data_IF_101653519034
#
_entry.id   IF_101653519034
#
_cell.length_a   1.000
_cell.length_b   1.000
_cell.length_c   1.000
_cell.angle_alpha   90.00
_cell.angle_beta   90.00
_cell.angle_gamma   90.00
#
_symmetry.space_group_name_H-M   'P 1'
#
loop_
_entity.id
_entity.type
_entity.pdbx_description
1 polymer ?
#
# COMPACT_ATOMS: atom_id res chain seq x y z
N UNK A 1 -21.51 27.12 19.99
CA UNK A 1 -21.88 25.99 18.99
C UNK A 1 -20.90 25.47 18.93
N UNK A 2 -20.91 24.06 19.48
CA UNK A 2 -19.64 23.07 19.42
C UNK A 2 -20.26 21.67 18.89
N UNK A 3 -19.69 21.57 17.94
CA UNK A 3 -19.92 20.10 16.95
C UNK A 3 -18.67 19.24 17.35
N UNK A 4 -19.27 18.08 18.44
CA UNK A 4 -18.30 16.50 18.54
C UNK A 4 -18.38 16.05 17.37
N UNK A 5 -17.12 15.95 16.57
CA UNK A 5 -17.32 14.72 15.57
C UNK A 5 -16.37 13.65 15.92
N UNK A 6 -17.40 12.53 16.10
CA UNK A 6 -16.86 11.42 16.84
C UNK A 6 -16.32 10.57 15.70
N UNK A 7 -14.92 10.18 15.46
CA UNK A 7 -14.24 10.19 14.94
C UNK A 7 -14.39 7.91 15.93
N UNK A 8 -15.49 6.88 15.19
CA UNK A 8 -15.43 6.04 15.43
C UNK A 8 -14.42 5.07 15.01
N UNK A 9 -13.73 4.48 16.28
CA UNK A 9 -12.26 3.49 15.91
C UNK A 9 -13.25 2.56 15.44
N UNK A 10 -12.73 1.56 14.33
CA UNK A 10 -13.26 0.54 14.18
C UNK A 10 -11.92 -0.56 14.51
N UNK A 11 -12.06 -0.48 15.73
CA UNK A 11 -11.45 -2.10 16.34
C UNK A 11 -11.39 -2.93 15.97
N UNK A 12 -10.09 -3.83 15.55
CA UNK A 12 -9.91 -5.10 15.74
C UNK A 12 -10.81 -5.80 16.00
N UNK A 13 -11.09 -6.73 15.71
CA UNK A 13 -11.97 -7.89 15.50
C UNK A 13 -10.92 -9.37 15.99
N UNK A 14 -10.00 -9.56 17.11
CA UNK A 14 -9.18 -10.32 17.00
C UNK A 14 -10.08 -11.71 17.53
N UNK A 15 -10.47 -12.82 17.03
CA UNK A 15 -11.30 -14.16 16.89
C UNK A 15 -10.07 -14.81 17.43
N UNK A 16 -9.96 -15.22 19.03
CA UNK A 16 -9.30 -16.29 19.50
C UNK A 16 -10.38 -17.68 19.01
N UNK A 17 -9.55 -18.56 18.00
CA UNK A 17 -10.08 -19.62 17.71
C UNK A 17 -8.90 -21.03 17.78
N UNK A 18 -8.86 -22.36 18.45
CA UNK A 18 -7.66 -23.15 18.70
C UNK A 18 -7.57 -24.45 18.03
N UNK A 19 -6.34 -24.59 18.27
CA UNK A 19 -5.58 -25.57 18.00
C UNK A 19 -4.98 -26.01 16.45
N UNK A 20 -3.99 -25.41 16.07
CA UNK A 20 -3.12 -26.04 15.16
C UNK A 20 -1.60 -25.18 15.43
N UNK A 21 -0.51 -25.68 15.70
CA UNK A 21 0.51 -24.93 15.39
C UNK A 21 0.95 -24.18 14.19
N UNK A 22 0.15 -23.53 13.77
CA UNK A 22 0.30 -22.53 12.43
C UNK A 22 0.74 -20.85 13.34
N UNK A 23 2.40 -20.79 12.96
CA UNK A 23 2.60 -19.39 13.26
C UNK A 23 1.43 -18.27 12.16
N UNK A 24 1.33 -17.05 13.04
CA UNK A 24 0.47 -16.75 12.31
C UNK A 24 0.78 -15.69 11.29
N UNK A 25 0.85 -16.24 10.00
CA UNK A 25 1.16 -15.68 8.57
C UNK A 25 0.03 -14.09 8.39
N UNK A 26 0.39 -13.16 8.20
CA UNK A 26 -0.90 -12.42 7.82
C UNK A 26 -0.50 -11.18 7.15
N UNK A 27 -1.67 -10.99 6.07
CA UNK A 27 -1.04 -10.03 5.01
C UNK A 27 -2.28 -9.10 5.25
N UNK A 28 -1.86 -7.87 5.19
CA UNK A 28 -2.97 -6.75 5.05
C UNK A 28 -3.22 -5.59 3.81
N UNK A 29 -3.44 -5.27 3.57
CA UNK A 29 -3.30 -3.75 2.79
C UNK A 29 -5.05 -2.90 2.81
N UNK A 30 -4.61 -1.77 2.11
CA UNK A 30 -5.71 -0.67 2.78
C UNK A 30 -5.72 0.04 1.55
N UNK A 31 -6.63 0.57 0.53
CA UNK A 31 -6.02 2.06 -0.10
C UNK A 31 -7.65 2.81 0.00
N UNK A 32 -6.75 3.75 -0.47
CA UNK A 32 -7.99 5.11 -0.34
C UNK A 32 -7.55 6.06 -1.43
N UNK A 33 -9.05 6.44 -1.95
CA UNK A 33 -9.12 7.43 -3.31
C UNK A 33 -9.85 7.93 -3.53
N UNK A 34 -9.62 9.39 -3.90
CA UNK A 34 -10.81 10.36 -3.86
C UNK A 34 -10.45 11.75 -4.93
N UNK A 35 -11.15 12.10 -5.33
CA UNK A 35 -11.38 13.01 -6.67
C UNK A 35 -11.85 13.69 -6.55
N UNK A 36 -11.77 14.66 -7.27
CA UNK A 36 -13.04 15.95 -8.06
C UNK A 36 -12.56 16.51 -9.15
N UNK A 37 -13.47 16.68 -9.78
CA UNK A 37 -13.56 17.80 -11.26
C UNK A 37 -14.68 18.22 -11.47
N UNK A 38 -14.27 19.55 -12.22
CA UNK A 38 -15.25 20.34 -12.43
C UNK A 38 -15.13 21.64 -13.45
N UNK A 39 -15.87 22.23 -13.90
CA UNK A 39 -15.79 23.35 -15.19
C UNK A 39 -14.48 23.76 -14.59
N UNK A 40 -13.63 24.61 -13.75
CA UNK A 40 -12.41 25.32 -13.56
C UNK A 40 -11.41 24.03 -13.03
N UNK A 41 -11.47 22.91 -13.48
CA UNK A 41 -10.14 21.93 -12.98
C UNK A 41 -10.57 20.39 -12.38
N UNK A 42 -9.68 19.50 -12.15
CA UNK A 42 -9.73 18.56 -11.74
C UNK A 42 -8.67 18.18 -11.16
N UNK A 43 -9.18 17.35 -9.24
CA UNK A 43 -7.99 17.17 -8.84
C UNK A 43 -7.94 15.76 -7.97
N UNK A 44 -7.22 15.21 -7.60
CA UNK A 44 -7.09 13.29 -7.46
C UNK A 44 -6.37 13.20 -6.25
N UNK A 45 -6.59 12.55 -5.27
CA UNK A 45 -5.72 11.90 -4.64
C UNK A 45 -5.39 10.54 -4.52
N UNK A 46 -4.73 9.41 -4.65
CA UNK A 46 -4.82 8.10 -4.43
C UNK A 46 -3.65 7.25 -3.32
N UNK A 47 -3.86 6.62 -2.75
CA UNK A 47 -2.70 6.37 -1.88
C UNK A 47 -3.44 4.53 -1.59
N UNK A 48 -2.40 3.66 -1.55
CA UNK A 48 -2.28 2.45 -0.64
C UNK A 48 -1.30 2.37 -0.16
N UNK A 49 -1.61 1.24 1.03
CA UNK A 49 -0.36 0.52 1.82
C UNK A 49 -0.96 -0.63 2.66
N UNK A 50 0.56 -1.81 2.19
CA UNK A 50 0.22 -2.99 3.10
C UNK A 50 1.03 -3.40 4.14
N UNK A 51 1.03 -4.22 4.96
CA UNK A 51 1.84 -4.89 5.31
C UNK A 51 1.84 -6.07 5.54
N UNK A 52 2.96 -7.30 5.81
CA UNK A 52 2.83 -8.60 5.68
C UNK A 52 3.80 -9.24 7.07
N UNK A 53 3.01 -10.06 7.38
CA UNK A 53 4.02 -10.53 9.01
C UNK A 53 4.05 -12.34 8.97
N UNK A 54 4.83 -12.83 8.73
CA UNK A 54 5.43 -14.33 9.27
C UNK A 54 6.65 -14.59 10.16
N UNK A 55 6.74 -15.48 11.04
CA UNK A 55 7.56 -15.75 11.65
C UNK A 55 8.45 -14.64 12.08
N UNK A 56 9.51 -14.83 11.86
CA UNK A 56 10.23 -13.46 12.29
C UNK A 56 10.75 -12.62 10.97
N UNK A 57 10.01 -12.77 10.10
CA UNK A 57 10.04 -12.18 8.59
C UNK A 57 8.68 -10.64 8.58
N UNK A 58 8.96 -9.19 8.63
CA UNK A 58 7.53 -8.71 8.43
C UNK A 58 8.16 -7.77 6.91
N UNK A 59 7.31 -6.90 6.64
CA UNK A 59 7.36 -6.20 4.94
C UNK A 59 6.19 -5.49 4.81
N UNK A 60 6.18 -3.66 5.00
CA UNK A 60 5.29 -3.27 4.33
C UNK A 60 6.05 -2.11 3.75
N UNK A 61 4.92 -1.28 2.70
CA UNK A 61 5.00 -0.80 2.04
C UNK A 61 4.03 0.02 1.81
N UNK A 62 4.17 1.23 1.08
CA UNK A 62 3.14 2.75 1.01
C UNK A 62 3.10 3.32 -0.02
N UNK A 63 2.53 3.47 -1.06
CA UNK A 63 2.50 4.81 -1.91
C UNK A 63 1.22 5.68 -2.04
N UNK A 64 1.38 7.18 -2.11
CA UNK A 64 0.62 8.05 -2.54
C UNK A 64 1.31 8.86 -3.93
N UNK A 65 -0.45 9.34 -3.72
CA UNK A 65 0.00 10.19 -5.59
C UNK A 65 -1.08 10.68 -5.50
N UNK A 66 -0.72 12.24 -5.72
CA UNK A 66 -1.78 13.42 -6.01
C UNK A 66 -1.66 14.44 -7.16
N UNK A 67 -2.70 14.45 -7.98
CA UNK A 67 -2.22 14.98 -9.22
C UNK A 67 -3.61 16.55 -9.33
N UNK A 68 -3.08 17.70 -9.37
CA UNK A 68 -3.96 19.01 -9.50
C UNK A 68 -3.80 19.56 -11.14
N UNK A 69 -5.30 19.53 -11.78
CA UNK A 69 -5.27 20.09 -12.95
C UNK A 69 -6.57 21.38 -12.92
N UNK A 70 -5.94 22.27 -13.95
CA UNK A 70 -6.53 23.46 -13.65
C UNK A 70 -6.22 23.74 -15.51
N UNK A 71 -7.23 24.74 -15.94
CA UNK A 71 -7.36 25.16 -17.44
C UNK A 71 -5.76 25.58 -17.53
N UNK A 72 -4.93 26.14 -16.76
CA UNK A 72 -3.85 27.11 -17.07
C UNK A 72 -2.79 26.15 -17.11
N UNK A 73 -2.71 25.20 -15.75
CA UNK A 73 -1.39 24.59 -15.24
C UNK A 73 -1.84 23.38 -14.63
N UNK A 74 -1.14 22.08 -14.52
CA UNK A 74 -0.98 20.72 -14.40
C UNK A 74 -0.15 20.82 -13.05
N UNK A 75 -0.17 20.01 -12.24
CA UNK A 75 0.61 19.86 -10.52
C UNK A 75 0.97 18.16 -10.81
N UNK A 76 1.70 17.75 -9.89
CA UNK A 76 2.15 16.60 -9.79
C UNK A 76 2.61 15.64 -8.32
N UNK A 77 2.10 14.90 -7.93
CA UNK A 77 2.94 14.73 -6.85
C UNK A 77 2.71 12.98 -6.38
N UNK A 78 4.34 12.55 -6.40
CA UNK A 78 4.34 10.93 -5.77
C UNK A 78 4.96 10.55 -5.00
N UNK A 79 4.88 10.58 -4.14
CA UNK A 79 5.51 9.60 -2.88
C UNK A 79 5.52 7.83 -2.68
N UNK A 80 6.58 6.93 -2.14
CA UNK A 80 6.42 5.87 -2.08
C UNK A 80 7.38 5.48 -0.86
N UNK A 81 7.51 4.50 0.06
CA UNK A 81 8.75 4.16 1.15
C UNK A 81 7.67 2.82 1.46
N UNK A 82 8.75 2.35 2.41
CA UNK A 82 8.53 1.10 3.15
C UNK A 82 9.53 0.43 3.46
N UNK A 83 9.40 -0.43 4.53
CA UNK A 83 10.37 -1.63 5.23
C UNK A 83 10.06 -2.81 5.44
N UNK A 84 11.13 -3.50 5.14
CA UNK A 84 11.24 -4.94 5.34
C UNK A 84 12.21 -5.26 7.17
N UNK A 85 11.89 -6.34 7.67
CA UNK A 85 12.62 -6.99 8.54
C UNK A 85 12.81 -8.23 8.59
N UNK A 86 13.86 -8.78 9.28
CA UNK A 86 13.89 -10.73 9.64
C UNK A 86 14.92 -10.51 10.95
N UNK A 87 14.65 -11.42 11.08
CA UNK A 87 15.42 -11.66 12.54
C UNK A 87 16.83 -12.78 12.39
N UNK A 88 16.41 -13.60 11.46
CA UNK A 88 17.79 -13.99 10.56
C UNK A 88 17.72 -14.67 9.24
N UNK A 89 17.66 -13.91 8.25
CA UNK A 89 17.87 -13.63 6.96
C UNK A 89 18.47 -12.73 6.39
N UNK A 90 17.48 -12.14 5.26
CA UNK A 90 18.00 -11.21 3.96
C UNK A 90 16.75 -10.65 3.74
N UNK A 91 17.14 -9.14 3.86
CA UNK A 91 16.16 -8.02 3.63
C UNK A 91 16.18 -7.51 2.17
N UNK A 92 15.50 -6.63 2.29
CA UNK A 92 15.60 -6.03 0.56
C UNK A 92 14.38 -4.67 0.98
N UNK A 93 14.79 -3.77 0.55
CA UNK A 93 13.72 -2.52 0.62
C UNK A 93 14.39 -1.88 -0.24
N UNK A 94 13.09 -1.20 -1.47
CA UNK A 94 13.85 -0.67 -2.65
C UNK A 94 12.23 0.02 -2.72
N UNK A 95 12.32 1.55 -2.31
CA UNK A 95 11.57 2.46 -3.02
C UNK A 95 12.29 3.18 -4.05
N UNK A 96 11.48 3.76 -4.73
CA UNK A 96 11.66 4.92 -5.66
C UNK A 96 11.23 5.18 -6.70
N UNK A 97 10.97 6.68 -6.83
CA UNK A 97 9.95 7.58 -7.65
C UNK A 97 10.78 7.42 -9.24
N UNK A 98 10.00 7.34 -10.16
CA UNK A 98 10.49 7.65 -11.59
C UNK A 98 9.46 8.61 -12.60
N UNK A 99 9.92 9.47 -13.07
CA UNK A 99 9.05 10.31 -13.76
C UNK A 99 9.72 11.00 -14.75
N UNK A 100 9.64 11.62 -15.97
CA UNK A 100 9.72 12.40 -16.75
C UNK A 100 8.06 13.41 -17.00
N UNK A 101 7.76 12.79 -17.92
CA UNK A 101 6.00 12.75 -17.98
C UNK A 101 4.58 12.32 -17.67
N UNK A 102 5.23 11.33 -16.86
CA UNK A 102 4.27 10.86 -16.10
C UNK A 102 5.45 10.56 -15.04
N UNK A 103 4.15 9.94 -13.74
CA UNK A 103 5.46 9.72 -12.63
C UNK A 103 4.69 8.08 -11.77
N UNK A 104 5.71 7.45 -11.66
CA UNK A 104 5.50 6.09 -11.47
C UNK A 104 6.39 6.21 -10.28
N UNK A 105 5.36 5.47 -9.11
CA UNK A 105 6.66 5.40 -7.36
C UNK A 105 5.95 3.76 -7.43
N UNK A 106 7.36 3.61 -7.00
CA UNK A 106 7.41 1.57 -6.61
C UNK A 106 7.82 1.54 -5.30
N UNK A 107 7.37 1.10 -4.49
CA UNK A 107 8.12 0.29 -3.07
C UNK A 107 7.86 -0.84 -2.74
N UNK A 108 9.36 -1.96 -3.22
CA UNK A 108 8.56 -3.52 -2.63
C UNK A 108 9.91 -3.74 -1.94
N UNK A 109 9.49 -4.21 -0.95
CA UNK A 109 9.90 -4.57 0.58
C UNK A 109 9.70 -6.04 0.30
N UNK A 110 11.10 -7.15 0.81
CA UNK A 110 11.01 -7.97 1.21
C UNK A 110 12.08 -9.01 2.06
N UNK A 111 11.15 -9.37 3.51
CA UNK A 111 11.99 -10.27 4.37
C UNK A 111 12.26 -11.35 3.85
N UNK A 112 12.98 -12.20 3.58
CA UNK A 112 13.19 -14.12 3.80
C UNK A 112 14.15 -14.28 4.85
N UNK A 113 14.07 -15.25 5.69
CA UNK A 113 14.61 -16.40 6.14
C UNK A 113 15.11 -18.11 5.56
N UNK A 114 16.05 -18.39 6.03
CA UNK A 114 16.40 -20.11 5.96
C UNK A 114 15.13 -20.67 6.51
N UNK A 115 14.83 -21.69 5.52
CA UNK A 115 13.83 -22.15 5.89
C UNK A 115 12.72 -22.33 5.98
N UNK A 116 12.62 -21.20 4.66
CA UNK A 116 11.14 -20.72 3.69
C UNK A 116 10.06 -19.95 4.18
N UNK A 117 10.43 -19.40 5.31
CA UNK A 117 9.68 -18.20 5.88
C UNK A 117 9.93 -16.70 5.21
N UNK A 118 8.71 -15.84 4.52
CA UNK A 118 9.39 -14.90 3.91
C UNK A 118 7.71 -14.15 4.21
N UNK A 119 8.16 -12.74 4.25
CA UNK A 119 7.13 -11.58 3.84
C UNK A 119 7.29 -10.64 2.96
N UNK A 120 6.46 -10.29 2.29
CA UNK A 120 6.79 -9.39 1.07
C UNK A 120 5.47 -8.47 0.96
N UNK A 121 5.78 -7.41 0.70
CA UNK A 121 4.83 -5.86 0.19
C UNK A 121 5.41 -5.55 -0.94
N UNK A 122 4.46 -5.31 -1.54
CA UNK A 122 4.65 -4.33 -2.57
C UNK A 122 3.72 -3.09 -3.05
N UNK A 123 3.99 -2.00 -3.13
CA UNK A 123 3.18 -0.78 -3.70
C UNK A 123 3.62 -0.02 -4.71
N UNK A 124 2.70 -0.15 -6.24
CA UNK A 124 2.88 0.46 -6.99
C UNK A 124 2.13 1.92 -7.42
N UNK A 125 2.46 2.87 -7.60
CA UNK A 125 1.00 4.49 -7.27
C UNK A 125 1.83 4.66 -8.86
N UNK A 126 0.85 5.26 -9.90
CA UNK A 126 0.76 5.98 -11.09
C UNK A 126 -0.01 7.18 -11.29
N UNK A 127 1.01 7.84 -11.42
CA UNK A 127 0.01 8.91 -11.94
C UNK A 127 0.46 9.43 -13.92
N UNK A 128 -0.96 9.49 -14.48
CA UNK A 128 -0.80 9.14 -15.84
C UNK A 128 -1.51 10.06 -16.42
N UNK A 129 -1.57 11.47 -16.34
CA UNK A 129 -2.57 12.40 -16.85
C UNK A 129 -4.09 12.43 -16.83
N UNK A 130 -4.34 12.82 -16.11
CA UNK A 130 -5.59 12.20 -15.31
C UNK A 130 -6.06 10.58 -15.36
N UNK A 131 -5.28 10.16 -14.90
CA UNK A 131 -5.49 8.77 -13.75
C UNK A 131 -4.64 8.53 -12.90
N UNK A 132 -5.15 8.67 -11.78
CA UNK A 132 -4.21 8.27 -10.49
C UNK A 132 -4.67 6.73 -10.43
N UNK A 133 -3.26 5.90 -9.80
CA UNK A 133 -4.04 4.69 -9.58
C UNK A 133 -2.72 4.38 -8.65
N UNK A 134 -3.33 3.57 -7.23
CA UNK A 134 -2.36 3.07 -6.53
C UNK A 134 -2.78 1.88 -6.27
N UNK A 135 -1.76 0.66 -6.27
CA UNK A 135 -2.27 -0.88 -5.81
C UNK A 135 -0.54 -1.27 -5.04
N UNK A 136 -1.50 -1.96 -3.89
CA UNK A 136 -0.87 -2.72 -2.98
C UNK A 136 -1.12 -4.31 -2.45
N UNK A 137 0.13 -4.80 -2.83
CA UNK A 137 0.13 -6.23 -2.70
C UNK A 137 1.17 -7.14 -1.43
N UNK A 138 0.33 -7.39 -0.60
CA UNK A 138 0.86 -8.04 0.60
C UNK A 138 0.82 -9.41 0.86
N UNK A 139 1.75 -10.01 1.12
CA UNK A 139 1.97 -11.37 0.80
C UNK A 139 2.57 -12.37 2.23
N UNK A 140 2.64 -13.34 3.21
CA UNK A 140 3.64 -13.58 3.73
C UNK A 140 3.32 -15.13 4.02
N UNK A 141 4.35 -15.77 4.12
CA UNK A 141 4.48 -17.37 3.58
C UNK A 141 5.46 -18.12 5.25
N UNK A 142 4.67 -19.42 5.40
CA UNK A 142 5.54 -20.13 6.08
C UNK A 142 5.42 -21.65 5.57
N UNK A 143 6.22 -22.48 5.56
CA UNK A 143 6.63 -24.03 5.36
C UNK A 143 5.43 -24.52 6.10
N UNK A 144 4.93 -25.43 4.45
CA UNK A 144 3.79 -26.26 5.41
C UNK A 144 2.14 -25.73 4.92
N UNK A 145 1.98 -25.00 4.30
CA UNK A 145 0.94 -24.01 3.74
C UNK A 145 0.86 -23.02 2.63
N UNK A 146 -0.30 -22.66 1.83
CA UNK A 146 -0.38 -21.57 0.98
C UNK A 146 -0.03 -20.32 1.63
N UNK A 147 1.21 -19.43 0.86
CA UNK A 147 1.09 -18.19 1.30
C UNK A 147 -0.38 -17.01 1.61
N UNK A 148 -0.56 -16.82 2.54
CA UNK A 148 -1.36 -15.35 2.99
C UNK A 148 -1.10 -14.26 1.90
N UNK A 149 -2.16 -13.87 1.41
CA UNK A 149 -2.29 -12.69 0.20
C UNK A 149 -3.24 -11.44 0.81
N UNK A 150 -2.97 -10.21 0.53
CA UNK A 150 -3.69 -9.40 0.36
C UNK A 150 -3.44 -8.73 -0.87
N UNK A 151 -4.29 -7.99 -0.86
CA UNK A 151 -4.45 -6.79 -2.57
C UNK A 151 -5.84 -5.94 -2.35
N UNK A 152 -5.01 -4.57 -2.24
CA UNK A 152 -5.64 -3.32 -2.28
C UNK A 152 -5.41 -2.85 -3.82
N UNK A 153 -6.14 -1.77 -4.21
CA UNK A 153 -6.06 -1.14 -5.05
C UNK A 153 -7.01 0.35 -4.88
N UNK A 154 -6.43 1.32 -5.22
CA UNK A 154 -7.34 2.56 -5.36
C UNK A 154 -7.50 3.36 -6.70
N UNK A 155 -8.02 3.61 -7.60
CA UNK A 155 -7.91 4.65 -8.70
C UNK A 155 -9.04 5.72 -8.55
N UNK A 156 -8.29 7.00 -9.12
CA UNK A 156 -9.40 7.88 -9.15
C UNK A 156 -9.14 8.22 -10.61
N UNK A 157 -9.90 8.58 -11.35
CA UNK A 157 -9.86 9.28 -12.62
C UNK A 157 -10.87 10.65 -12.46
N UNK A 158 -9.98 11.65 -13.20
CA UNK A 158 -9.69 12.85 -12.96
C UNK A 158 -10.43 13.63 -14.34
N UNK A 159 -10.78 12.55 -15.56
CA UNK A 159 -11.67 13.15 -16.52
C UNK A 159 -11.66 13.95 -17.84
N UNK A 160 -10.44 13.80 -17.85
CA UNK A 160 -9.58 14.89 -19.13
C UNK A 160 -9.93 14.54 -20.50
#
# INVERSE_FOLDING_TARGET
MTSRFAISAAAAMLLLGTAGAAFPQSASTVGTGAGSAGASGSSGVVGTGGSAAAGGTSASSLGLGAESNTPSASSSSLGTGGSAAAVNGHVMSHSGVHGNQNLSGQSMDQAHQPGGVWSKSHTVTHDRRGELTSRTKSMSHEPGGPPAKSTSGSSVNLGQ
#
